data_IF_971658599495
#
_entry.id   IF_971658599495
#
_cell.length_a   1.000
_cell.length_b   1.000
_cell.length_c   1.000
_cell.angle_alpha   90.00
_cell.angle_beta   90.00
_cell.angle_gamma   90.00
#
_symmetry.space_group_name_H-M   'P 1'
#
loop_
_entity.id
_entity.type
_entity.pdbx_description
1 polymer ?
#
# COMPACT_ATOMS: atom_id res chain seq x y z
N UNK A 1 -16.77 13.16 -8.74
CA UNK A 1 -15.48 12.58 -8.38
C UNK A 1 -15.43 11.67 -7.47
N UNK A 2 -16.68 11.43 -6.90
CA UNK A 2 -16.60 10.62 -5.96
C UNK A 2 -16.85 9.10 -5.45
N UNK A 3 -17.25 8.56 -6.80
CA UNK A 3 -17.79 7.23 -7.37
C UNK A 3 -16.56 6.70 -7.17
N UNK A 4 -15.23 7.05 -8.02
CA UNK A 4 -14.14 6.20 -8.75
C UNK A 4 -13.57 6.34 -7.39
N UNK A 5 -13.15 7.55 -6.52
CA UNK A 5 -12.34 6.85 -5.32
C UNK A 5 -13.22 5.95 -4.26
N UNK A 6 -14.05 5.98 -4.14
CA UNK A 6 -15.31 5.18 -3.14
C UNK A 6 -15.02 3.79 -3.93
N UNK A 7 -15.30 3.71 -5.54
CA UNK A 7 -14.77 2.12 -6.43
C UNK A 7 -13.33 1.76 -5.99
N UNK A 8 -12.43 2.52 -6.26
CA UNK A 8 -10.90 2.15 -6.05
C UNK A 8 -10.63 1.75 -4.08
N UNK A 9 -11.42 2.38 -2.99
CA UNK A 9 -11.16 1.82 -1.51
C UNK A 9 -11.78 0.59 -1.83
N UNK A 10 -12.98 0.31 -2.16
CA UNK A 10 -13.63 -0.88 -2.31
C UNK A 10 -12.98 -1.89 -2.76
N UNK A 11 -12.76 -1.48 -3.93
CA UNK A 11 -12.15 -2.89 -5.07
C UNK A 11 -10.40 -2.83 -4.37
N UNK A 12 -10.10 -2.02 -3.27
CA UNK A 12 -8.35 -2.68 -2.80
C UNK A 12 -8.75 -3.24 -1.35
N UNK A 13 -10.02 -3.30 -0.43
CA UNK A 13 -10.97 -3.86 0.02
C UNK A 13 -10.83 -5.47 -0.03
N UNK A 14 -10.69 -5.76 -1.31
CA UNK A 14 -10.60 -7.29 -1.60
C UNK A 14 -9.44 -8.22 -1.17
N UNK A 15 -9.54 -9.21 -0.12
CA UNK A 15 -8.40 -10.07 0.43
C UNK A 15 -8.30 -9.74 1.99
N UNK A 16 -7.67 -10.54 2.13
CA UNK A 16 -7.35 -10.21 3.85
C UNK A 16 -6.76 -9.33 4.22
N UNK A 17 -5.68 -8.09 3.72
CA UNK A 17 -4.81 -7.28 3.58
C UNK A 17 -6.04 -5.85 3.88
N UNK A 18 -5.65 -5.29 4.82
CA UNK A 18 -6.48 -3.76 4.75
C UNK A 18 -5.56 -2.73 4.07
N UNK A 19 -6.52 -1.76 3.48
CA UNK A 19 -5.63 -0.79 2.62
C UNK A 19 -4.24 0.05 3.74
N UNK A 20 -4.19 0.12 4.20
CA UNK A 20 -3.44 0.60 5.58
C UNK A 20 -2.46 -0.24 5.71
N UNK A 21 -2.81 -1.61 5.66
CA UNK A 21 -1.58 -2.70 5.48
C UNK A 21 -0.66 -3.17 4.56
N UNK A 22 -1.81 -3.12 3.46
CA UNK A 22 -0.71 -2.61 1.71
C UNK A 22 0.19 -1.51 1.64
N UNK A 23 -0.52 -0.29 2.40
CA UNK A 23 0.73 0.85 1.99
C UNK A 23 1.55 0.85 2.91
N UNK A 24 1.99 0.09 3.98
CA UNK A 24 2.71 -0.04 4.99
C UNK A 24 3.57 -1.01 4.70
N UNK A 25 3.23 -1.85 3.94
CA UNK A 25 4.01 -3.33 3.28
C UNK A 25 4.77 -2.73 1.77
N UNK A 26 4.03 -1.46 1.06
CA UNK A 26 4.54 -1.10 0.19
C UNK A 26 5.77 -0.36 0.49
N UNK A 27 5.38 0.31 1.50
CA UNK A 27 6.63 1.61 1.85
C UNK A 27 7.75 0.71 2.33
N UNK A 28 7.52 -0.11 3.43
CA UNK A 28 8.52 -0.83 3.31
C UNK A 28 9.39 -1.75 2.11
N UNK A 29 8.75 -2.52 1.49
CA UNK A 29 9.07 -2.39 0.43
C UNK A 29 10.29 -2.18 -0.32
N UNK A 30 9.90 -0.48 -0.62
CA UNK A 30 10.30 0.26 -1.20
C UNK A 30 11.53 1.21 -0.30
N UNK A 31 11.22 1.79 0.42
CA UNK A 31 12.47 2.34 1.17
C UNK A 31 13.13 1.57 2.59
N UNK A 32 12.65 -0.13 2.37
CA UNK A 32 13.53 -0.85 3.54
C UNK A 32 12.94 -0.79 5.08
N UNK A 33 13.34 -1.23 6.21
CA UNK A 33 12.96 -1.11 7.38
C UNK A 33 12.92 0.09 8.28
N UNK A 34 11.89 0.11 8.63
CA UNK A 34 11.51 1.44 9.47
C UNK A 34 11.01 0.92 10.90
N UNK A 35 10.65 2.79 11.70
CA UNK A 35 9.81 2.42 13.41
C UNK A 35 8.61 2.61 13.22
N UNK A 36 7.76 1.75 13.91
CA UNK A 36 6.40 2.05 14.15
C UNK A 36 5.88 3.42 14.38
N UNK A 37 7.22 4.38 14.54
CA UNK A 37 6.72 6.10 14.79
C UNK A 37 6.89 6.86 13.85
N UNK A 38 8.16 6.31 12.75
CA UNK A 38 7.69 7.16 11.18
C UNK A 38 6.90 6.62 10.26
N UNK A 39 6.49 5.30 10.51
CA UNK A 39 5.25 4.66 9.52
C UNK A 39 4.41 5.32 10.23
N UNK A 40 3.94 6.05 11.35
CA UNK A 40 2.73 6.43 11.56
C UNK A 40 2.27 8.04 10.80
N UNK A 41 3.75 8.40 10.91
CA UNK A 41 3.72 9.54 10.31
C UNK A 41 3.87 10.18 9.14
N UNK A 42 4.46 8.81 8.49
CA UNK A 42 4.48 8.71 6.92
C UNK A 42 3.07 8.38 6.54
N UNK A 43 2.21 7.73 7.14
CA UNK A 43 1.08 7.11 6.82
C UNK A 43 -0.25 8.10 7.03
N UNK A 44 0.27 8.83 7.73
CA UNK A 44 -0.38 10.40 8.46
C UNK A 44 -1.78 9.42 9.40
N UNK A 45 -1.14 8.89 10.28
CA UNK A 45 -1.97 7.98 11.12
C UNK A 45 -1.44 8.18 12.56
N UNK A 46 -2.53 8.03 13.66
CA UNK A 46 -2.56 7.90 15.18
C UNK A 46 -1.51 6.91 15.65
N UNK A 47 -0.18 6.65 15.90
CA UNK A 47 0.66 5.81 16.80
C UNK A 47 -0.14 4.36 17.12
N UNK A 48 -1.10 4.61 17.50
CA UNK A 48 -1.89 3.40 17.66
C UNK A 48 -2.98 2.63 17.20
N UNK A 49 -3.60 3.56 15.95
CA UNK A 49 -3.65 2.65 14.34
C UNK A 49 -2.68 2.06 13.80
N UNK A 50 -1.23 2.55 14.00
CA UNK A 50 -0.40 2.15 12.98
C UNK A 50 0.30 0.57 13.92
N UNK A 51 -0.07 0.74 15.60
CA UNK A 51 0.47 -0.57 16.37
C UNK A 51 -0.63 -1.74 15.77
N UNK A 52 -1.94 -1.33 15.73
CA UNK A 52 -2.92 -2.46 14.94
C UNK A 52 -2.68 -3.16 14.14
N UNK A 53 -2.88 -1.88 12.96
CA UNK A 53 -1.93 -2.26 11.84
C UNK A 53 -0.70 -3.41 11.77
N UNK A 54 0.15 -3.20 12.28
CA UNK A 54 1.78 -3.92 12.53
C UNK A 54 1.37 -5.06 12.94
N UNK A 55 0.25 -5.16 14.32
CA UNK A 55 0.06 -6.03 14.71
C UNK A 55 -0.89 -7.44 14.50
N UNK A 56 -1.70 -7.03 13.18
CA UNK A 56 -2.14 -7.77 12.14
C UNK A 56 -1.44 -8.03 11.10
N UNK A 57 -0.61 -7.07 10.47
CA UNK A 57 0.91 -7.60 9.43
C UNK A 57 1.95 -8.91 10.47
N UNK A 58 2.05 -8.71 11.71
CA UNK A 58 2.82 -9.32 12.26
C UNK A 58 2.27 -10.53 12.23
N UNK A 59 1.01 -10.82 12.84
CA UNK A 59 0.33 -12.44 13.28
C UNK A 59 0.24 -12.88 11.54
N UNK A 60 -0.21 -12.25 11.02
CA UNK A 60 0.46 -13.04 9.63
C UNK A 60 1.67 -13.40 8.62
N UNK A 61 2.41 -12.99 9.83
CA UNK A 61 4.06 -13.06 9.31
C UNK A 61 4.71 -12.18 7.89
N UNK A 62 3.94 -11.23 7.47
CA UNK A 62 4.16 -10.47 6.57
C UNK A 62 4.53 -9.27 6.89
N UNK A 63 5.37 -9.05 8.13
CA UNK A 63 7.14 -8.38 8.58
C UNK A 63 7.07 -8.75 9.78
N UNK A 64 8.25 -8.51 10.26
CA UNK A 64 9.43 -9.21 11.28
C UNK A 64 9.06 -7.91 12.00
N UNK A 65 9.75 -7.71 13.43
CA UNK A 65 9.78 -7.08 14.49
C UNK A 65 11.18 -7.28 15.17
N UNK A 66 12.58 -6.92 14.77
CA UNK A 66 13.37 -6.34 15.70
C UNK A 66 14.23 -5.10 16.54
N UNK A 67 14.83 -5.40 17.64
CA UNK A 67 15.57 -3.95 17.99
C UNK A 67 16.17 -3.41 16.82
N UNK A 68 16.11 -1.92 17.03
CA UNK A 68 17.60 -1.23 16.21
C UNK A 68 17.81 -1.30 16.69
N UNK A 69 19.36 -1.56 16.07
CA UNK A 69 21.30 -1.57 15.88
C UNK A 69 21.71 -0.72 16.65
N UNK A 70 20.68 0.75 16.06
CA UNK A 70 21.80 2.51 16.78
C UNK A 70 20.74 2.12 18.32
N UNK A 71 19.78 1.75 18.65
CA UNK A 71 19.07 2.40 20.32
C UNK A 71 18.14 0.96 20.10
N UNK A 72 18.31 -0.03 21.02
CA UNK A 72 17.62 -1.34 21.24
C UNK A 72 16.71 -1.05 22.33
N UNK A 73 16.22 0.14 22.61
CA UNK A 73 15.53 0.36 23.10
C UNK A 73 13.67 0.97 22.15
N UNK A 74 14.36 1.14 21.05
CA UNK A 74 13.44 1.18 19.65
C UNK A 74 13.30 -0.11 19.29
N UNK A 75 12.15 -0.24 18.45
CA UNK A 75 11.70 -1.37 17.29
C UNK A 75 11.85 -0.93 15.57
N UNK A 76 12.27 -2.09 14.70
CA UNK A 76 12.17 -1.79 13.51
C UNK A 76 11.80 -2.72 12.92
N UNK A 77 10.43 -2.69 12.15
CA UNK A 77 9.67 -3.57 11.02
C UNK A 77 10.76 -2.87 10.09
N UNK A 78 10.72 -4.80 9.52
CA UNK A 78 10.87 -4.84 8.45
C UNK A 78 9.72 -5.96 7.54
N UNK A 79 9.61 -5.49 6.64
CA UNK A 79 8.88 -6.76 5.39
C UNK A 79 9.35 -7.70 5.40
N UNK A 80 8.71 -9.35 5.49
CA UNK A 80 9.46 -10.24 5.30
C UNK A 80 9.65 -10.83 3.72
N UNK A 81 9.98 -12.03 3.28
CA UNK A 81 9.74 -12.60 2.09
C UNK A 81 8.36 -12.76 1.67
N UNK A 82 7.59 -13.15 2.39
CA UNK A 82 5.99 -14.11 2.31
C UNK A 82 5.27 -12.43 2.03
N UNK A 83 5.29 -11.20 2.67
CA UNK A 83 5.20 -9.84 2.60
C UNK A 83 5.36 -8.84 0.91
N UNK A 84 6.51 -9.81 1.07
CA UNK A 84 6.75 -9.22 -0.72
C UNK A 84 5.77 -9.90 -1.22
N UNK A 85 5.95 -11.32 -1.52
CA UNK A 85 5.35 -12.02 -2.17
C UNK A 85 2.98 -11.87 -1.94
N UNK A 86 2.86 -11.61 -0.98
CA UNK A 86 1.69 -10.79 -0.88
C UNK A 86 1.35 -9.45 -2.03
N UNK A 87 2.27 -8.85 -1.60
CA UNK A 87 2.25 -7.42 -2.73
C UNK A 87 2.46 -7.68 -3.67
N UNK A 88 3.06 -8.17 -4.27
CA UNK A 88 3.03 -8.73 -5.84
C UNK A 88 2.02 -9.48 -6.30
N UNK A 89 1.61 -10.47 -5.97
CA UNK A 89 0.02 -10.91 -6.08
C UNK A 89 -0.95 -9.99 -6.28
N UNK A 90 -0.93 -9.05 -4.92
CA UNK A 90 -2.00 -8.05 -4.79
C UNK A 90 -1.65 -6.77 -6.24
N UNK A 91 -0.26 -6.61 -6.77
CA UNK A 91 -0.08 -6.31 -7.92
C UNK A 91 -0.57 -6.72 -9.60
N UNK A 92 -0.49 -7.45 -9.59
CA UNK A 92 -0.89 -8.89 -10.22
C UNK A 92 -2.47 -9.02 -10.75
N UNK A 93 -3.52 -9.21 -9.62
CA UNK A 93 -4.36 -8.97 -9.44
C UNK A 93 -5.15 -7.90 -9.85
N UNK A 94 -3.96 -6.35 -9.29
CA UNK A 94 -4.87 -5.18 -9.20
C UNK A 94 -4.72 -4.95 -11.00
N UNK A 95 -4.06 -5.37 -11.58
CA UNK A 95 -3.51 -4.94 -13.15
C UNK A 95 -4.13 -5.98 -14.12
N UNK A 96 -4.59 -6.99 -13.74
CA UNK A 96 -5.78 -7.83 -14.30
C UNK A 96 -7.07 -7.01 -14.44
N UNK A 97 -7.33 -7.04 -13.49
CA UNK A 97 -8.93 -6.13 -13.04
C UNK A 97 -8.99 -5.06 -13.51
N UNK A 98 -7.67 -4.38 -13.37
CA UNK A 98 -7.80 -2.87 -14.39
C UNK A 98 -7.78 -3.21 -15.95
N UNK A 99 -6.80 -4.34 -16.59
CA UNK A 99 -7.13 -4.38 -18.00
C UNK A 99 -8.41 -4.85 -18.30
N UNK A 100 -9.19 -5.79 -17.53
CA UNK A 100 -10.69 -6.58 -17.89
C UNK A 100 -11.49 -5.12 -17.61
N UNK A 101 -10.99 -4.44 -16.95
CA UNK A 101 -11.98 -3.27 -16.47
C UNK A 101 -11.37 -2.12 -17.92
N UNK A 102 -10.64 -1.98 -18.79
CA UNK A 102 -10.43 -1.57 -20.15
C UNK A 102 -10.84 -1.95 -21.10
N UNK A 103 -11.22 -3.51 -20.98
CA UNK A 103 -11.66 -3.64 -22.75
C UNK A 103 -13.07 -3.51 -22.99
N UNK A 104 -13.77 -2.68 -22.28
CA UNK A 104 -14.75 -1.98 -22.93
C UNK A 104 -14.39 0.03 -23.33
N UNK A 105 -13.48 -0.17 -23.41
CA UNK A 105 -12.82 1.23 -23.88
C UNK A 105 -12.45 1.48 -24.56
N UNK A 106 -12.40 2.53 -25.88
CA UNK A 106 -12.32 2.74 -26.70
C UNK A 106 -10.80 3.22 -26.76
N UNK A 107 -9.71 2.71 -28.09
CA UNK A 107 -8.43 3.32 -28.39
C UNK A 107 -8.45 5.03 -27.96
N UNK A 108 -9.13 5.64 -28.39
CA UNK A 108 -9.40 7.38 -28.14
C UNK A 108 -9.29 7.64 -26.26
N UNK A 109 -10.19 6.69 -25.90
CA UNK A 109 -10.39 6.60 -24.09
C UNK A 109 -9.43 6.28 -23.41
N UNK A 110 -8.65 5.06 -23.91
CA UNK A 110 -7.60 4.72 -23.01
C UNK A 110 -6.15 5.71 -23.54
N UNK A 111 -6.10 6.59 -24.70
CA UNK A 111 -5.55 7.58 -24.68
C UNK A 111 -5.25 8.33 -23.76
N UNK A 112 -7.12 8.79 -23.36
CA UNK A 112 -7.37 10.23 -22.68
C UNK A 112 -7.09 9.60 -21.85
N UNK A 113 -7.15 8.43 -21.04
CA UNK A 113 -6.59 8.29 -19.54
C UNK A 113 -5.48 7.65 -19.32
N UNK A 114 -3.92 7.60 -20.41
CA UNK A 114 -2.91 7.55 -20.25
C UNK A 114 -2.69 8.92 -20.24
N UNK A 115 -3.19 9.78 -21.03
CA UNK A 115 -2.55 11.29 -21.36
C UNK A 115 -2.66 11.78 -19.70
N UNK A 116 -3.60 11.67 -18.57
CA UNK A 116 -4.11 11.99 -17.55
C UNK A 116 -3.46 11.37 -15.87
N UNK A 117 -3.14 10.41 -16.45
CA UNK A 117 -2.38 9.42 -15.10
C UNK A 117 -0.94 10.52 -14.69
N UNK A 118 -0.53 11.09 -15.32
CA UNK A 118 0.58 12.15 -15.28
C UNK A 118 0.28 13.39 -14.12
N UNK A 119 -1.18 13.92 -14.27
CA UNK A 119 -2.08 14.89 -13.33
C UNK A 119 -1.60 14.44 -12.58
N UNK A 120 -2.75 13.31 -12.39
CA UNK A 120 -3.13 12.49 -10.87
C UNK A 120 -2.00 12.40 -10.40
N UNK A 121 -1.05 11.81 -10.73
CA UNK A 121 0.06 11.38 -9.71
C UNK A 121 0.81 12.92 -8.95
N UNK A 122 0.71 13.98 -10.15
CA UNK A 122 1.51 15.14 -9.66
C UNK A 122 0.53 15.44 -8.43
N UNK A 123 -1.07 15.48 -8.30
CA UNK A 123 -1.87 16.10 -7.93
C UNK A 123 -1.79 15.26 -6.54
N UNK A 124 -1.42 13.92 -6.58
CA UNK A 124 -1.52 13.08 -5.26
C UNK A 124 -0.27 13.41 -4.60
N UNK A 125 1.05 13.61 -5.17
CA UNK A 125 2.39 14.31 -4.27
C UNK A 125 1.95 15.64 -3.35
N UNK A 126 1.10 15.94 -4.25
CA UNK A 126 0.40 17.94 -3.50
C UNK A 126 -0.19 17.78 -2.06
N UNK A 127 -1.01 16.65 -1.84
CA UNK A 127 -1.81 16.32 -0.91
C UNK A 127 -1.49 15.14 0.09
#
# INVERSE_FOLDING_TARGET
MGRIVRRLRQAHAVGDLTLSGASVLARLSRGGPDSPGALAELERVRPQAMAGTLAGLEQRGLVSRAPDPADRRRAVIAITEEGRGVLERRRSESADRLAHALDGFTPRERQALTDVLPLLDRLAEQL
#
